data_IF_478652401430
#
_entry.id   IF_478652401430
#
_cell.length_a   1.000
_cell.length_b   1.000
_cell.length_c   1.000
_cell.angle_alpha   90.00
_cell.angle_beta   90.00
_cell.angle_gamma   90.00
#
_symmetry.space_group_name_H-M   'P 1'
#
loop_
_entity.id
_entity.type
_entity.pdbx_description
1 polymer ?
#
# COMPACT_ATOMS: atom_id res chain seq x y z
N UNK A 1 -34.40 23.21 -40.44
CA UNK A 1 -34.70 22.05 -40.68
C UNK A 1 -33.65 21.24 -40.39
N UNK A 2 -34.01 19.96 -39.66
CA UNK A 2 -32.87 19.45 -38.64
C UNK A 2 -32.03 18.50 -39.08
N UNK A 3 -30.54 18.82 -37.90
CA UNK A 3 -29.63 18.41 -37.74
C UNK A 3 -29.53 16.96 -36.77
N UNK A 4 -28.89 16.23 -37.51
CA UNK A 4 -29.13 14.72 -37.03
C UNK A 4 -27.37 14.50 -36.10
N UNK A 5 -27.38 14.62 -34.60
CA UNK A 5 -26.90 14.38 -34.03
C UNK A 5 -26.63 12.76 -33.78
N UNK A 6 -25.09 12.39 -33.99
CA UNK A 6 -25.15 11.08 -32.67
C UNK A 6 -23.99 11.40 -31.44
N UNK A 7 -24.70 11.37 -30.63
CA UNK A 7 -24.67 10.84 -29.44
C UNK A 7 -24.18 9.28 -28.46
N UNK A 8 -23.46 9.05 -28.53
CA UNK A 8 -23.98 7.88 -27.56
C UNK A 8 -23.84 7.91 -26.06
N UNK A 9 -24.78 8.33 -25.75
CA UNK A 9 -25.08 7.76 -24.00
C UNK A 9 -25.55 6.72 -23.62
N UNK A 10 -24.52 6.12 -22.96
CA UNK A 10 -24.96 4.80 -21.80
C UNK A 10 -26.03 5.39 -20.24
N UNK A 11 -27.03 4.73 -20.67
CA UNK A 11 -28.04 4.94 -19.74
C UNK A 11 -28.42 4.00 -19.31
N UNK A 12 -29.08 3.17 -18.66
CA UNK A 12 -29.59 1.74 -17.46
C UNK A 12 -30.60 1.31 -18.20
N UNK A 13 -30.90 0.25 -18.54
CA UNK A 13 -32.59 -0.46 -17.94
C UNK A 13 -32.12 -2.01 -18.20
N UNK A 14 -31.21 -2.48 -17.14
CA UNK A 14 -30.90 -4.32 -16.94
C UNK A 14 -31.24 -4.29 -15.25
N UNK A 15 -31.97 -3.86 -14.31
CA UNK A 15 -31.91 -4.23 -12.91
C UNK A 15 -33.34 -4.20 -12.29
N UNK A 16 -34.30 -4.82 -13.08
CA UNK A 16 -35.80 -5.14 -12.61
C UNK A 16 -35.94 -6.80 -13.13
N UNK A 17 -35.40 -7.35 -11.80
CA UNK A 17 -36.58 -8.31 -10.76
C UNK A 17 -35.89 -9.27 -9.67
N UNK A 18 -36.17 -9.21 -8.40
CA UNK A 18 -36.34 -10.23 -7.44
C UNK A 18 -35.69 -9.68 -6.62
N UNK A 19 -35.66 -8.41 -5.80
CA UNK A 19 -35.71 -8.17 -4.39
C UNK A 19 -36.69 -7.84 -3.36
N UNK A 20 -37.71 -8.27 -2.63
CA UNK A 20 -38.56 -8.17 -1.49
C UNK A 20 -38.50 -8.69 -0.66
N UNK A 21 -38.31 -8.14 0.28
CA UNK A 21 -38.47 -8.01 2.27
C UNK A 21 -38.53 -9.08 2.65
N UNK A 22 -37.47 -9.46 3.48
CA UNK A 22 -38.32 -8.87 5.19
C UNK A 22 -37.49 -8.97 6.19
N UNK A 23 -37.51 -8.45 7.63
CA UNK A 23 -36.50 -7.95 8.95
C UNK A 23 -37.22 -8.65 9.57
N UNK A 24 -36.30 -8.79 11.12
CA UNK A 24 -35.91 -8.92 12.36
C UNK A 24 -37.27 -10.01 12.97
N UNK A 25 -37.37 -10.90 13.55
CA UNK A 25 -37.47 -10.55 15.22
C UNK A 25 -38.02 -12.05 15.61
N UNK A 26 -36.83 -12.49 16.62
CA UNK A 26 -37.67 -13.12 17.75
C UNK A 26 -38.12 -14.72 18.34
N UNK A 27 -37.10 -15.34 18.84
CA UNK A 27 -37.23 -16.74 19.53
C UNK A 27 -38.69 -17.95 19.16
N UNK A 28 -38.08 -18.77 20.12
CA UNK A 28 -38.76 -19.56 20.95
C UNK A 28 -38.61 -20.92 20.46
N UNK A 29 -38.02 -22.02 21.70
CA UNK A 29 -38.34 -23.41 22.06
C UNK A 29 -38.11 -24.44 20.54
N UNK A 30 -37.67 -25.77 20.76
CA UNK A 30 -37.16 -26.93 21.77
C UNK A 30 -37.65 -28.07 21.59
N UNK A 31 -36.00 -28.90 21.95
CA UNK A 31 -36.56 -29.96 22.23
C UNK A 31 -36.06 -31.18 20.83
N UNK A 32 -35.11 -32.18 21.68
CA UNK A 32 -35.17 -33.49 21.60
C UNK A 32 -34.61 -34.38 19.85
N UNK A 33 -33.57 -35.30 20.04
CA UNK A 33 -33.17 -36.57 20.36
C UNK A 33 -33.98 -37.48 19.09
N UNK A 34 -33.28 -38.38 18.34
CA UNK A 34 -32.16 -39.14 18.67
C UNK A 34 -31.69 -39.92 17.43
N UNK A 35 -30.90 -40.62 17.64
CA UNK A 35 -29.79 -41.32 17.03
C UNK A 35 -31.15 -42.30 15.31
N UNK A 36 -30.10 -42.20 14.56
CA UNK A 36 -30.13 -43.74 13.70
C UNK A 36 -29.45 -43.76 12.52
N UNK A 37 -27.96 -44.54 12.47
CA UNK A 37 -27.40 -45.58 11.74
C UNK A 37 -27.60 -45.54 10.00
N UNK A 38 -26.76 -45.21 9.23
CA UNK A 38 -27.03 -45.67 7.70
C UNK A 38 -25.66 -46.34 7.49
N UNK A 39 -25.53 -47.50 6.92
CA UNK A 39 -24.39 -47.95 6.46
C UNK A 39 -23.25 -47.87 5.59
N UNK A 40 -21.95 -48.40 5.12
CA UNK A 40 -21.22 -48.28 4.57
C UNK A 40 -21.80 -49.68 3.41
N UNK A 41 -21.78 -49.16 1.90
CA UNK A 41 -21.60 -49.70 0.76
C UNK A 41 -20.46 -49.24 -0.31
N UNK A 42 -19.41 -49.40 -0.35
CA UNK A 42 -18.78 -49.95 -1.56
C UNK A 42 -18.68 -49.13 -2.83
N UNK A 43 -17.41 -48.73 -3.16
CA UNK A 43 -16.57 -47.97 -4.71
C UNK A 43 -16.91 -48.94 -5.65
N UNK A 44 -17.34 -47.54 -6.57
CA UNK A 44 -18.07 -48.22 -8.04
C UNK A 44 -16.57 -46.44 -9.07
N UNK A 45 -16.05 -46.89 -9.51
CA UNK A 45 -15.01 -45.91 -10.40
C UNK A 45 -15.59 -44.70 -11.04
N UNK A 46 -14.75 -43.25 -10.53
CA UNK A 46 -15.21 -42.10 -11.30
C UNK A 46 -14.11 -42.05 -12.21
N UNK A 47 -14.65 -41.53 -13.47
CA UNK A 47 -13.01 -41.83 -14.55
C UNK A 47 -11.90 -40.76 -14.24
N UNK A 48 -10.99 -41.12 -14.45
CA UNK A 48 -9.31 -40.33 -14.49
C UNK A 48 -9.50 -38.78 -15.16
N UNK A 49 -9.79 -37.46 -14.19
CA UNK A 49 -9.67 -36.33 -14.32
C UNK A 49 -7.88 -36.27 -14.90
N UNK A 50 -7.98 -35.85 -16.24
CA UNK A 50 -6.97 -35.41 -17.13
C UNK A 50 -6.44 -34.14 -16.34
N UNK A 51 -5.04 -34.13 -15.45
CA UNK A 51 -4.15 -32.88 -15.06
C UNK A 51 -3.72 -32.11 -16.22
N UNK A 52 -4.04 -31.38 -16.61
CA UNK A 52 -3.61 -29.93 -16.99
C UNK A 52 -2.24 -29.32 -16.17
N UNK A 53 -1.23 -29.56 -16.25
CA UNK A 53 -0.12 -29.54 -15.33
C UNK A 53 -0.31 -27.92 -16.46
N UNK A 54 -0.68 -26.71 -16.09
CA UNK A 54 -0.48 -25.49 -16.21
C UNK A 54 0.78 -25.15 -15.42
N UNK A 55 1.75 -25.64 -15.43
CA UNK A 55 3.47 -25.17 -14.75
C UNK A 55 3.67 -23.10 -15.42
N UNK A 56 2.38 -22.78 -15.01
CA UNK A 56 3.00 -21.44 -14.99
C UNK A 56 3.59 -21.06 -13.47
N UNK A 57 5.00 -21.41 -14.33
CA UNK A 57 6.57 -20.71 -12.93
C UNK A 57 6.69 -19.67 -13.62
N UNK A 58 6.20 -18.83 -12.85
CA UNK A 58 6.66 -17.18 -12.74
C UNK A 58 7.65 -17.28 -11.64
N UNK A 59 8.81 -18.28 -11.67
CA UNK A 59 9.63 -17.42 -10.51
C UNK A 59 9.38 -16.48 -10.42
N UNK A 60 9.18 -15.68 -9.61
CA UNK A 60 9.86 -14.23 -9.30
C UNK A 60 11.44 -14.73 -9.08
N UNK A 61 11.97 -13.92 -10.12
CA UNK A 61 13.31 -13.88 -10.26
C UNK A 61 13.67 -12.67 -9.79
N UNK A 62 14.06 -12.80 -8.85
CA UNK A 62 14.96 -11.88 -7.13
C UNK A 62 15.70 -11.50 -8.38
N UNK A 63 15.42 -10.17 -9.33
CA UNK A 63 16.78 -9.60 -10.46
C UNK A 63 17.31 -8.96 -9.13
N UNK A 64 18.82 -9.15 -8.60
CA UNK A 64 19.45 -8.41 -7.53
C UNK A 64 19.57 -7.14 -8.00
N UNK A 65 19.22 -6.18 -6.66
CA UNK A 65 19.58 -4.64 -6.94
C UNK A 65 20.31 -4.03 -7.71
N UNK A 66 20.17 -4.06 -8.76
CA UNK A 66 21.31 -3.37 -9.71
C UNK A 66 20.78 -2.02 -9.47
N UNK A 67 22.40 -1.75 -9.28
CA UNK A 67 22.74 0.13 -8.74
C UNK A 67 22.44 0.49 -9.98
N UNK A 68 21.76 1.65 -9.78
CA UNK A 68 22.13 2.75 -11.01
C UNK A 68 23.13 3.63 -11.23
N UNK A 69 23.48 3.78 -12.08
CA UNK A 69 24.67 5.17 -11.91
C UNK A 69 24.58 6.06 -13.37
N UNK A 70 23.61 7.29 -13.14
CA UNK A 70 23.42 8.12 -13.67
C UNK A 70 23.71 10.28 -13.08
N UNK A 71 23.70 10.56 -14.09
CA UNK A 71 23.63 11.92 -13.72
C UNK A 71 22.65 12.82 -12.64
N UNK A 72 23.22 13.08 -11.63
CA UNK A 72 22.51 13.81 -11.21
C UNK A 72 21.47 12.87 -10.60
N UNK A 73 21.26 11.88 -10.53
CA UNK A 73 20.24 10.86 -9.82
C UNK A 73 21.04 9.85 -8.55
N UNK A 74 21.35 10.13 -7.37
CA UNK A 74 21.14 9.30 -6.22
C UNK A 74 21.55 7.30 -6.87
N UNK A 75 22.86 6.90 -6.84
CA UNK A 75 23.24 5.95 -7.34
C UNK A 75 22.53 4.92 -6.76
N UNK A 76 22.08 5.06 -5.14
CA UNK A 76 21.13 4.23 -3.81
C UNK A 76 20.08 3.61 -4.27
N UNK A 77 19.52 4.43 -5.12
CA UNK A 77 17.94 4.64 -5.88
C UNK A 77 18.07 3.22 -6.93
N UNK A 78 17.28 2.42 -6.70
CA UNK A 78 17.31 1.49 -7.82
C UNK A 78 15.69 1.55 -8.77
N UNK A 79 16.76 1.09 -9.94
CA UNK A 79 15.49 1.43 -11.60
C UNK A 79 14.12 1.12 -10.98
N UNK A 80 13.97 0.24 -10.03
CA UNK A 80 11.98 -0.24 -10.09
C UNK A 80 11.51 0.90 -9.00
N UNK A 81 12.91 1.53 -7.76
CA UNK A 81 11.95 2.61 -7.49
C UNK A 81 12.13 3.80 -8.05
N UNK A 82 13.11 4.51 -8.75
CA UNK A 82 13.10 5.29 -9.96
C UNK A 82 11.93 5.24 -10.53
N UNK A 83 11.90 4.08 -11.27
CA UNK A 83 10.21 3.78 -12.14
C UNK A 83 9.09 4.51 -11.16
N UNK A 84 8.95 3.99 -10.73
CA UNK A 84 7.99 4.28 -8.77
C UNK A 84 7.73 6.15 -8.93
N UNK A 85 8.70 6.46 -8.47
CA UNK A 85 8.69 7.80 -8.30
C UNK A 85 8.56 8.41 -9.42
N UNK A 86 8.77 8.25 -10.86
CA UNK A 86 8.64 8.93 -12.33
C UNK A 86 6.56 8.67 -12.85
N UNK A 87 6.41 7.52 -12.24
CA UNK A 87 5.17 7.35 -12.36
C UNK A 87 3.70 8.18 -11.63
N UNK A 88 4.59 8.00 -10.24
CA UNK A 88 3.56 8.66 -9.17
C UNK A 88 3.08 9.84 -9.72
N UNK A 89 1.94 10.21 -9.41
CA UNK A 89 0.91 11.54 -9.90
C UNK A 89 1.12 12.47 -8.57
N UNK A 90 0.46 13.90 -8.77
CA UNK A 90 -0.02 14.55 -7.63
C UNK A 90 -0.52 14.08 -6.92
N UNK A 91 -0.77 14.21 -5.59
CA UNK A 91 -1.20 13.23 -4.30
C UNK A 91 -0.75 12.14 -4.20
N UNK A 92 -0.09 11.26 -4.89
CA UNK A 92 0.10 9.69 -4.52
C UNK A 92 1.64 9.51 -3.40
N UNK A 93 0.88 8.90 -2.44
CA UNK A 93 1.67 8.40 -1.51
C UNK A 93 2.92 7.57 -1.74
N UNK A 94 3.74 7.53 -1.27
CA UNK A 94 5.49 6.43 -0.88
C UNK A 94 5.84 6.39 0.40
N UNK A 95 5.36 5.05 0.40
CA UNK A 95 5.72 4.09 2.42
C UNK A 95 7.13 3.86 2.14
N UNK A 96 7.74 4.54 2.39
CA UNK A 96 9.40 3.82 3.64
C UNK A 96 9.24 3.01 4.84
N UNK A 97 9.17 1.71 4.75
CA UNK A 97 8.74 0.66 5.63
C UNK A 97 9.61 0.74 6.41
N UNK A 98 9.85 0.31 7.47
CA UNK A 98 10.74 -0.44 8.29
C UNK A 98 10.83 -1.74 8.46
N UNK A 99 11.64 -2.46 9.41
CA UNK A 99 11.75 -3.59 9.13
C UNK A 99 11.44 -4.86 9.80
N UNK A 100 9.93 -4.02 10.71
CA UNK A 100 8.58 -4.61 11.30
C UNK A 100 7.44 -4.36 10.71
N UNK A 101 7.29 -3.40 10.05
CA UNK A 101 6.87 -3.33 9.15
C UNK A 101 6.01 -4.40 8.16
N UNK A 102 4.49 -4.94 8.16
CA UNK A 102 4.20 -5.90 7.48
C UNK A 102 3.94 -5.67 6.31
N UNK A 103 5.01 -5.00 5.62
CA UNK A 103 4.83 -4.69 3.88
C UNK A 103 4.92 -5.60 3.25
N UNK A 104 5.47 -7.46 2.60
CA UNK A 104 4.64 -8.40 2.40
C UNK A 104 2.81 -8.48 2.05
N UNK A 105 2.08 -8.07 3.51
CA UNK A 105 0.59 -8.45 3.50
C UNK A 105 0.52 -7.30 3.38
N UNK A 106 0.78 -6.21 3.25
CA UNK A 106 -0.09 -4.54 3.22
C UNK A 106 -0.12 -4.25 1.19
N UNK A 107 1.06 -4.93 0.78
CA UNK A 107 1.55 -4.84 -0.38
C UNK A 107 0.28 -5.83 -1.51
N UNK A 108 -0.19 -6.73 -0.89
CA UNK A 108 -0.88 -7.91 -1.15
C UNK A 108 -2.91 -7.15 -1.49
N UNK A 109 -2.67 -5.47 -0.97
CA UNK A 109 -3.75 -4.90 -1.01
C UNK A 109 -3.72 -3.54 -2.12
N UNK A 110 -2.88 -3.61 -2.82
CA UNK A 110 -2.75 -2.54 -4.11
C UNK A 110 -1.30 -2.36 -4.51
N UNK A 111 -0.53 -1.63 -2.99
CA UNK A 111 0.76 -1.00 -3.48
C UNK A 111 1.61 -1.76 -4.03
N UNK A 112 2.99 -1.12 -4.74
CA UNK A 112 3.89 -1.81 -5.45
C UNK A 112 4.65 -1.93 -4.05
N UNK A 113 5.13 -3.63 -3.97
CA UNK A 113 6.16 -3.79 -2.78
C UNK A 113 7.72 -3.63 -3.79
N UNK A 114 8.59 -2.99 -2.87
CA UNK A 114 9.72 -2.50 -3.88
C UNK A 114 10.91 -2.81 -2.51
N UNK A 115 12.03 -3.29 -3.01
CA UNK A 115 13.12 -3.76 -1.54
C UNK A 115 14.44 -3.25 -1.45
N UNK A 116 14.78 -2.26 -0.62
CA UNK A 116 15.61 -1.68 -0.12
C UNK A 116 16.23 -2.20 1.05
N UNK A 117 16.21 -3.80 1.53
CA UNK A 117 16.38 -4.28 2.05
C UNK A 117 17.95 -3.89 2.93
N UNK A 118 19.19 -3.34 2.24
CA UNK A 118 20.48 -3.35 2.92
C UNK A 118 20.68 -1.73 3.04
N UNK A 119 19.32 -0.40 3.58
CA UNK A 119 19.55 0.48 2.83
C UNK A 119 18.41 0.94 4.56
N UNK A 120 19.04 2.27 5.03
CA UNK A 120 18.24 2.86 5.95
C UNK A 120 17.35 3.91 5.39
N UNK A 121 16.37 4.04 6.12
CA UNK A 121 14.43 4.74 5.97
C UNK A 121 15.58 6.26 5.55
N UNK A 122 16.43 6.78 6.69
CA UNK A 122 16.82 8.42 6.25
C UNK A 122 17.52 8.50 5.17
N UNK A 123 18.22 7.65 4.82
CA UNK A 123 19.40 7.62 3.81
C UNK A 123 18.73 7.71 2.40
N UNK A 124 17.67 6.90 2.61
CA UNK A 124 16.87 6.45 1.19
C UNK A 124 15.52 7.76 1.04
N UNK A 125 15.52 8.42 2.52
CA UNK A 125 14.65 9.73 2.04
C UNK A 125 15.33 10.47 1.28
N UNK A 126 16.43 11.09 2.17
CA UNK A 126 17.21 11.82 1.53
C UNK A 126 17.32 12.13 -0.04
N UNK A 127 18.02 10.78 -0.75
CA UNK A 127 18.09 9.89 -2.29
C UNK A 127 16.17 10.61 -2.79
N UNK A 128 15.37 10.71 -1.90
CA UNK A 128 13.99 10.78 -2.98
C UNK A 128 13.82 11.59 -2.87
N UNK A 129 14.22 12.29 -1.93
CA UNK A 129 13.61 14.31 -2.01
C UNK A 129 14.41 15.42 -2.85
N UNK A 130 15.07 14.26 -3.37
CA UNK A 130 16.05 14.81 -4.33
C UNK A 130 15.68 14.96 -5.53
N UNK A 131 14.48 14.14 -5.85
CA UNK A 131 13.58 14.15 -6.79
C UNK A 131 11.93 14.23 -7.13
N UNK A 132 11.76 13.60 -5.68
CA UNK A 132 10.34 14.00 -5.59
C UNK A 132 9.86 15.21 -4.75
N UNK A 133 9.14 15.63 -5.30
CA UNK A 133 8.84 17.61 -4.70
C UNK A 133 7.69 16.83 -4.02
N UNK A 134 7.85 17.57 -2.37
CA UNK A 134 6.57 17.16 -1.26
C UNK A 134 5.29 17.86 -1.81
N UNK A 135 3.78 17.74 -1.71
CA UNK A 135 2.44 18.29 -1.69
C UNK A 135 2.98 19.71 -0.76
N UNK A 136 2.51 20.83 -1.18
CA UNK A 136 2.61 21.44 -0.36
C UNK A 136 0.96 22.34 -0.26
N UNK A 137 0.35 21.53 -0.74
CA UNK A 137 -1.47 22.18 -0.79
C UNK A 137 -2.32 21.23 0.78
N UNK A 138 -1.28 20.51 1.14
CA UNK A 138 -1.44 20.01 3.06
C UNK A 138 -0.64 20.28 3.84
N UNK A 139 -1.53 20.33 4.94
CA UNK A 139 -0.81 20.68 6.35
C UNK A 139 0.44 20.20 6.77
N UNK A 140 0.42 18.52 6.01
CA UNK A 140 1.81 17.75 6.26
C UNK A 140 1.64 16.86 5.09
N UNK A 141 2.89 17.05 4.54
CA UNK A 141 2.81 16.19 3.16
C UNK A 141 4.02 14.83 3.53
N UNK A 142 4.43 14.80 5.23
CA UNK A 142 5.56 13.68 5.63
C UNK A 142 4.42 13.40 7.05
N UNK A 143 4.06 11.76 7.26
CA UNK A 143 3.28 11.25 7.96
C UNK A 143 4.05 10.02 8.72
N UNK A 144 3.81 9.89 10.12
CA UNK A 144 4.60 8.80 10.95
C UNK A 144 3.63 8.12 11.52
N UNK A 145 4.00 6.91 11.96
CA UNK A 145 2.74 6.32 12.96
C UNK A 145 3.07 6.61 14.56
N UNK A 146 2.02 6.86 14.57
CA UNK A 146 2.22 7.51 16.46
C UNK A 146 2.43 6.14 17.64
N UNK A 147 3.08 6.89 18.26
CA UNK A 147 3.05 5.96 19.06
C UNK A 147 2.06 5.39 19.91
N UNK A 148 1.59 3.85 20.44
CA UNK A 148 0.32 3.32 20.83
C UNK A 148 0.11 4.02 22.26
N UNK A 149 -0.35 3.75 23.23
CA UNK A 149 -0.39 4.41 24.28
C UNK A 149 0.27 3.85 25.52
N UNK A 150 0.77 2.58 25.50
CA UNK A 150 1.42 1.48 26.19
C UNK A 150 2.97 2.58 26.04
N UNK A 151 3.18 2.68 24.93
CA UNK A 151 4.62 3.30 24.67
C UNK A 151 4.71 4.77 24.97
N UNK A 152 3.85 5.46 24.76
CA UNK A 152 3.27 6.71 24.93
C UNK A 152 3.91 6.83 26.91
N UNK A 153 3.23 5.58 27.85
CA UNK A 153 3.22 5.94 29.02
C UNK A 153 4.50 4.84 29.37
N UNK A 154 5.48 4.48 28.37
CA UNK A 154 7.02 3.73 29.51
C UNK A 154 7.34 5.42 28.96
N UNK A 155 7.50 6.57 28.00
CA UNK A 155 8.25 7.42 27.41
C UNK A 155 8.82 6.91 26.25
N UNK A 156 8.78 5.83 25.85
CA UNK A 156 9.29 5.49 24.60
C UNK A 156 10.06 6.73 23.63
N UNK A 157 11.27 7.09 23.43
CA UNK A 157 11.66 7.72 22.58
C UNK A 157 11.95 7.43 20.99
N UNK A 158 11.52 8.15 20.04
CA UNK A 158 11.68 7.96 18.35
C UNK A 158 12.60 8.72 17.67
N UNK A 159 13.94 8.33 18.66
CA UNK A 159 14.88 9.37 17.80
C UNK A 159 15.00 9.57 16.48
N UNK A 160 14.58 8.85 15.15
CA UNK A 160 14.05 8.62 13.81
C UNK A 160 13.59 9.53 13.33
N UNK A 161 12.32 9.86 13.93
CA UNK A 161 11.62 11.35 13.77
C UNK A 161 12.34 12.31 13.73
N UNK A 162 13.22 12.81 14.61
CA UNK A 162 14.44 13.89 14.77
C UNK A 162 14.84 13.78 13.08
N UNK A 163 15.61 12.94 12.74
CA UNK A 163 16.61 12.43 11.89
C UNK A 163 15.67 13.10 10.63
N UNK A 164 14.28 12.54 10.24
CA UNK A 164 13.21 12.30 9.41
C UNK A 164 12.73 13.95 8.90
N UNK A 165 12.74 14.69 10.40
CA UNK A 165 12.44 15.99 10.57
C UNK A 165 13.50 16.79 9.96
N UNK A 166 14.80 16.77 10.08
CA UNK A 166 16.15 17.31 9.75
C UNK A 166 16.29 16.84 8.44
N UNK A 167 15.85 15.84 7.61
CA UNK A 167 16.17 15.80 5.95
C UNK A 167 15.55 16.06 5.70
N UNK A 168 13.97 16.30 6.10
CA UNK A 168 13.14 17.67 5.62
C UNK A 168 13.41 18.58 5.05
N UNK A 169 13.66 19.21 6.48
CA UNK A 169 14.08 20.45 6.49
C UNK A 169 15.04 21.31 5.56
N UNK A 170 15.95 20.02 5.33
CA UNK A 170 17.11 19.98 4.52
C UNK A 170 17.05 20.50 3.10
N UNK A 171 15.84 19.80 2.96
CA UNK A 171 14.32 19.63 1.34
C UNK A 171 14.22 21.06 1.35
N UNK A 172 13.77 21.95 2.16
CA UNK A 172 13.45 23.00 1.91
C UNK A 172 11.78 22.85 2.61
N UNK A 173 11.50 21.72 3.21
CA UNK A 173 10.13 21.55 4.18
C UNK A 173 9.92 21.96 5.35
N UNK A 174 9.39 22.42 5.84
CA UNK A 174 9.35 23.06 6.92
C UNK A 174 7.66 22.35 7.64
N UNK A 175 7.59 22.06 6.90
CA UNK A 175 6.02 21.08 7.52
C UNK A 175 6.35 20.00 9.02
N UNK A 176 5.57 19.95 9.66
CA UNK A 176 5.71 18.99 10.82
C UNK A 176 5.13 17.65 10.34
N UNK A 177 5.31 16.90 10.51
CA UNK A 177 5.39 15.19 10.55
C UNK A 177 4.20 14.87 10.82
N UNK A 178 2.70 14.47 10.54
CA UNK A 178 1.69 14.19 10.81
C UNK A 178 1.87 12.28 11.55
N UNK A 179 1.21 12.97 13.17
CA UNK A 179 1.52 11.38 13.93
C UNK A 179 0.00 11.05 13.55
N UNK A 180 0.27 9.33 13.18
CA UNK A 180 -0.79 9.22 12.48
C UNK A 180 -1.13 7.64 13.50
N UNK A 181 -2.32 7.25 13.54
CA UNK A 181 -2.85 6.34 14.62
C UNK A 181 -2.39 4.92 13.97
N UNK A 182 -1.81 3.89 14.70
CA UNK A 182 -1.69 2.61 14.04
C UNK A 182 -2.10 1.92 13.00
N UNK A 183 -3.49 1.85 13.25
CA UNK A 183 -4.56 1.02 12.16
C UNK A 183 -4.84 2.42 11.32
N UNK A 184 -5.22 3.37 11.44
CA UNK A 184 -4.93 4.39 10.25
C UNK A 184 -4.02 4.29 9.53
N UNK A 185 -2.41 4.27 10.03
CA UNK A 185 -1.55 4.28 8.93
C UNK A 185 -1.60 3.30 8.36
N UNK A 186 -2.08 1.97 8.75
CA UNK A 186 -2.08 0.67 7.75
C UNK A 186 -3.15 1.01 6.50
N UNK A 187 -4.02 1.08 7.19
CA UNK A 187 -5.24 1.63 5.88
C UNK A 187 -4.56 2.58 5.19
N UNK A 188 -4.02 3.52 5.16
CA UNK A 188 -3.25 4.65 4.32
C UNK A 188 -2.00 3.99 3.58
N UNK A 189 -1.42 3.51 3.84
CA UNK A 189 -0.34 2.36 3.67
C UNK A 189 -0.87 1.92 2.22
N UNK A 190 -1.81 1.04 2.41
CA UNK A 190 -3.02 0.12 1.73
C UNK A 190 -3.16 1.12 0.46
N UNK A 191 -3.14 2.14 0.49
CA UNK A 191 -3.59 2.97 -0.52
C UNK A 191 -2.78 3.74 -1.23
N UNK A 192 -1.13 3.61 -0.80
CA UNK A 192 -0.24 4.16 -1.07
C UNK A 192 -0.21 3.69 -2.89
N UNK A 193 1.08 4.72 -3.53
CA UNK A 193 1.26 3.93 -4.43
C UNK A 193 1.87 2.77 -4.32
N UNK A 194 3.36 2.85 -3.73
CA UNK A 194 4.19 1.76 -3.38
C UNK A 194 4.55 1.91 -1.97
N UNK A 195 5.14 0.73 -1.54
CA UNK A 195 6.23 0.40 -0.25
C UNK A 195 7.29 0.12 -0.28
N UNK A 196 8.24 0.85 -0.08
CA UNK A 196 9.81 0.28 0.21
C UNK A 196 10.16 -0.11 1.46
N UNK A 197 10.19 -1.92 1.17
CA UNK A 197 10.86 -2.29 2.91
C UNK A 197 12.12 -1.90 3.03
N UNK A 198 12.57 -1.32 4.01
CA UNK A 198 13.88 -0.42 3.87
C UNK A 198 15.04 -1.39 5.08
N UNK A 199 16.30 -1.53 5.46
CA UNK A 199 16.81 -2.30 6.40
C UNK A 199 16.43 -1.53 7.41
N UNK A 200 15.34 -0.50 7.78
CA UNK A 200 15.33 0.43 8.93
C UNK A 200 15.24 0.10 10.21
N UNK A 201 16.21 -0.46 11.37
CA UNK A 201 15.72 -0.92 12.35
C UNK A 201 14.75 -0.53 13.58
N UNK A 202 15.01 1.13 13.78
CA UNK A 202 14.51 1.85 14.75
C UNK A 202 12.72 1.70 14.47
N UNK A 203 12.48 1.93 15.82
CA UNK A 203 10.76 1.72 16.00
C UNK A 203 10.31 3.10 15.57
N UNK A 204 9.19 2.53 14.70
CA UNK A 204 8.25 3.75 14.62
C UNK A 204 9.00 4.49 13.37
N UNK A 205 9.91 3.72 12.65
CA UNK A 205 10.69 3.79 11.57
C UNK A 205 10.30 4.21 9.88
N UNK A 206 8.43 3.79 10.19
CA UNK A 206 8.08 4.10 8.57
C UNK A 206 7.56 5.36 8.48
N UNK A 207 7.40 5.78 7.36
CA UNK A 207 7.25 7.07 7.03
C UNK A 207 6.46 7.27 5.69
N UNK A 208 5.33 8.14 5.19
CA UNK A 208 4.75 8.00 4.00
C UNK A 208 4.67 9.76 3.73
N UNK A 209 5.45 9.74 2.74
CA UNK A 209 5.63 10.75 1.63
C UNK A 209 4.45 11.15 0.75
N UNK A 210 3.93 12.46 0.27
CA UNK A 210 2.91 12.54 -0.34
C UNK A 210 3.73 13.60 -1.42
N UNK A 211 3.30 13.03 -2.93
CA UNK A 211 3.99 14.06 -4.08
C UNK A 211 3.07 14.98 -4.30
N UNK A 212 4.12 16.19 -4.36
CA UNK A 212 3.43 17.39 -4.35
C UNK A 212 3.27 18.03 -6.49
N UNK A 213 3.86 18.97 -6.71
CA UNK A 213 3.47 19.39 -8.20
C UNK A 213 5.43 19.68 -8.40
N UNK A 214 5.23 20.09 -9.68
CA UNK A 214 6.41 20.65 -9.84
C UNK A 214 6.44 21.73 -11.05
N UNK A 215 5.98 23.34 -10.42
CA UNK A 215 5.52 24.61 -11.12
C UNK A 215 6.14 24.69 -12.77
N UNK A 216 5.67 25.03 -13.85
CA UNK A 216 5.81 24.73 -14.97
C UNK A 216 6.87 25.56 -15.33
N UNK A 217 7.35 26.58 -14.61
CA UNK A 217 8.53 27.64 -14.41
C UNK A 217 9.57 27.33 -13.75
N UNK A 218 9.75 25.96 -13.72
CA UNK A 218 10.98 24.98 -13.09
C UNK A 218 10.69 23.84 -14.07
N UNK A 219 10.60 23.79 -15.79
CA UNK A 219 10.88 22.82 -16.62
C UNK A 219 11.17 23.69 -17.61
N UNK A 220 12.87 23.51 -17.07
CA UNK A 220 13.32 24.14 -18.49
C UNK A 220 14.40 23.26 -19.30
#
# INVERSE_FOLDING_TARGET
>A
MLVCMSVCVFNADAIRRGLAQYSMSTMTEFNRGTDQSCPMQSAGKLPTAKRTNSTDNRACVIEPATMVILKGIPSILSPELLYALAKMGHGDELVLADTNFPTSSTCTCGPIEIRADGLGAAELLEAILKLLPLDTYVPSSAAVMELVDSDKKRGLATPVWDIFRQKLAHAGVQAPLEKVERFAFYERAKKAFAVVATGETALYGCLILKKGVIPGELLD
#
